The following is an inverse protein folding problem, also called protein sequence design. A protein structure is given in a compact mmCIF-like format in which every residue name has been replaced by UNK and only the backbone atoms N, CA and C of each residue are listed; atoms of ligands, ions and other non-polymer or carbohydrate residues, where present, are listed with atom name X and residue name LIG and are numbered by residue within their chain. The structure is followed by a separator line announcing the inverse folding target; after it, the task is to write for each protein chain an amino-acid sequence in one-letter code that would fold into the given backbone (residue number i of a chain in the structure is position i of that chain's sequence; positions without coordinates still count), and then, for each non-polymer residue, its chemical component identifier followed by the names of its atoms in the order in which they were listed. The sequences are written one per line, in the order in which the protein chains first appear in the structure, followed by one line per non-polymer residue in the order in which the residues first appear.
data_IF_104391633020
#
_entry.id   IF_104391633020
#
_cell.length_a   1.000
_cell.length_b   1.000
_cell.length_c   1.000
_cell.angle_alpha   90.00
_cell.angle_beta   90.00
_cell.angle_gamma   90.00
#
_symmetry.space_group_name_H-M   'P 1'
#
loop_
_entity.id
_entity.type
_entity.pdbx_description
1 polymer ?
#
# COMPACT_ATOMS: atom_id res chain seq x y z
N UNK A 1 28.57 13.73 20.80
CA UNK A 1 27.34 13.91 20.80
C UNK A 1 26.41 13.56 19.68
N UNK A 2 26.92 14.41 18.62
CA UNK A 2 26.46 14.30 17.36
C UNK A 2 26.57 12.96 16.88
N UNK A 3 27.40 12.20 16.54
CA UNK A 3 27.08 10.71 16.42
C UNK A 3 26.16 9.97 17.27
N UNK A 4 26.12 9.82 18.50
CA UNK A 4 25.36 9.31 19.13
C UNK A 4 23.87 9.81 19.17
N UNK A 5 23.15 10.80 18.58
CA UNK A 5 22.24 11.68 17.79
C UNK A 5 21.51 10.77 16.60
N UNK A 6 23.00 10.50 15.41
CA UNK A 6 23.22 10.15 14.15
C UNK A 6 22.40 8.78 14.27
N UNK A 7 23.17 7.88 15.28
CA UNK A 7 22.54 6.38 15.61
C UNK A 7 22.04 5.95 16.57
N UNK A 8 21.29 7.24 16.93
CA UNK A 8 20.10 6.86 17.90
C UNK A 8 18.97 7.58 16.53
N UNK A 9 18.98 8.19 15.53
CA UNK A 9 17.95 8.47 15.15
C UNK A 9 17.82 7.63 13.40
N UNK A 10 18.77 6.90 13.31
CA UNK A 10 18.99 5.94 12.64
C UNK A 10 18.41 4.31 13.11
N UNK A 11 18.56 4.22 14.20
CA UNK A 11 18.00 3.47 15.04
C UNK A 11 16.18 3.64 15.22
N UNK A 12 15.95 4.60 15.32
CA UNK A 12 14.72 4.98 15.71
C UNK A 12 13.48 4.66 14.78
N UNK A 13 14.62 4.92 12.98
CA UNK A 13 14.14 4.76 11.56
C UNK A 13 13.39 3.60 11.25
N UNK A 14 14.88 2.20 11.74
CA UNK A 14 14.67 1.31 11.25
C UNK A 14 13.20 0.77 12.65
N UNK A 15 13.56 0.95 13.90
CA UNK A 15 11.77 0.73 14.49
C UNK A 15 10.89 1.52 13.77
N UNK A 16 10.68 2.12 13.23
CA UNK A 16 9.49 2.95 12.85
C UNK A 16 9.26 2.35 11.40
N UNK A 17 9.96 1.99 10.90
CA UNK A 17 9.97 0.93 9.63
C UNK A 17 9.15 -0.45 10.30
N UNK A 18 9.79 -1.21 11.01
CA UNK A 18 9.45 -2.33 11.30
C UNK A 18 7.59 -2.16 11.86
N UNK A 19 7.27 -0.88 12.54
CA UNK A 19 6.21 -0.96 13.32
C UNK A 19 5.22 -0.60 12.01
N UNK A 20 5.77 0.49 11.35
CA UNK A 20 4.19 0.48 9.87
C UNK A 20 4.24 -0.72 9.03
N UNK A 21 5.01 -1.98 9.36
CA UNK A 21 5.13 -3.19 8.63
C UNK A 21 4.16 -4.07 9.31
N UNK A 22 3.99 -3.70 10.90
CA UNK A 22 2.68 -4.45 11.47
C UNK A 22 1.55 -3.69 11.49
N UNK A 23 1.45 -2.49 11.47
CA UNK A 23 0.24 -2.16 11.20
C UNK A 23 -0.92 -2.71 10.02
N UNK A 24 -0.04 -3.30 8.80
CA UNK A 24 -0.54 -3.62 7.79
C UNK A 24 -1.28 -5.05 8.16
N UNK A 25 -1.44 -5.01 9.54
CA UNK A 25 -1.95 -6.80 9.90
C UNK A 25 -3.25 -6.38 10.72
N UNK A 26 -3.50 -4.55 10.61
CA UNK A 26 -5.22 -4.25 11.25
C UNK A 26 -4.86 -4.65 13.08
N UNK A 27 -3.96 -5.37 13.45
CA UNK A 27 -3.90 -5.78 14.73
C UNK A 27 -4.34 -4.37 15.83
N UNK A 28 -3.98 -3.50 15.81
CA UNK A 28 -5.28 -2.05 16.44
C UNK A 28 -5.35 -1.22 15.16
N UNK A 29 -6.51 -1.25 15.74
CA UNK A 29 -7.47 -0.17 14.81
C UNK A 29 -6.58 1.20 14.16
N UNK A 30 -6.77 1.52 12.72
CA UNK A 30 -5.64 2.16 12.41
C UNK A 30 -6.59 3.69 12.49
N UNK A 31 -5.54 4.88 12.62
CA UNK A 31 -6.23 6.53 12.83
C UNK A 31 -6.50 6.51 14.60
N UNK A 32 -6.70 5.46 15.34
CA UNK A 32 -6.95 5.48 16.90
C UNK A 32 -5.80 6.41 17.64
N UNK A 33 -6.13 7.36 18.32
CA UNK A 33 -5.19 8.60 18.58
C UNK A 33 -4.41 7.60 19.51
N UNK A 34 -4.32 6.76 20.49
CA UNK A 34 -3.70 5.69 20.81
C UNK A 34 -2.31 4.71 20.37
N UNK A 35 -2.92 4.88 19.23
CA UNK A 35 -2.08 4.47 18.24
C UNK A 35 -1.01 4.58 17.72
N UNK A 36 -1.20 6.18 17.25
CA UNK A 36 0.01 7.13 17.00
C UNK A 36 0.52 7.64 18.42
N UNK A 37 0.13 7.50 19.02
CA UNK A 37 0.98 7.67 20.14
C UNK A 37 1.94 6.87 20.86
N UNK A 38 1.36 5.53 20.87
CA UNK A 38 2.04 4.38 21.13
C UNK A 38 3.21 4.63 20.34
N UNK A 39 2.99 4.50 18.69
CA UNK A 39 4.28 5.13 17.84
C UNK A 39 5.14 5.89 17.97
N UNK A 40 4.24 6.98 18.43
CA UNK A 40 5.31 7.88 18.48
C UNK A 40 6.42 7.96 19.88
N UNK A 41 6.13 7.78 21.11
CA UNK A 41 6.61 6.80 22.23
C UNK A 41 7.41 5.87 22.04
N UNK A 42 7.20 4.45 21.40
CA UNK A 42 8.19 3.46 21.00
C UNK A 42 9.50 4.24 20.68
N UNK A 43 9.41 5.15 19.47
CA UNK A 43 10.24 5.57 18.83
C UNK A 43 11.00 6.49 19.60
N UNK A 44 10.48 7.45 20.31
CA UNK A 44 11.50 8.08 21.06
C UNK A 44 12.11 7.64 21.93
N UNK A 45 11.27 6.18 22.69
CA UNK A 45 12.05 5.35 23.66
C UNK A 45 13.21 5.19 23.03
N UNK A 46 13.13 4.19 22.18
CA UNK A 46 14.24 3.40 21.37
C UNK A 46 15.76 4.56 20.84
N UNK A 47 14.90 5.82 20.47
CA UNK A 47 15.87 6.90 19.90
C UNK A 47 16.56 6.89 20.90
N UNK A 48 16.53 7.59 23.17
CA UNK A 48 16.71 7.20 23.85
C UNK A 48 17.50 6.46 24.22
N UNK A 49 17.05 5.24 24.18
CA UNK A 49 18.16 4.16 24.56
C UNK A 49 19.18 4.23 23.70
N UNK A 50 19.30 4.25 22.17
CA UNK A 50 20.53 4.42 21.41
C UNK A 50 21.04 5.14 21.59
N UNK A 51 20.32 6.56 22.17
CA UNK A 51 21.23 7.55 22.14
C UNK A 51 22.10 7.56 23.62
N UNK A 52 21.53 6.58 24.83
CA UNK A 52 22.25 6.62 26.30
C UNK A 52 23.09 5.75 26.11
N UNK A 53 22.98 4.33 25.33
CA UNK A 53 23.99 3.40 25.10
C UNK A 53 25.16 3.80 24.64
N UNK A 54 25.05 4.59 23.35
CA UNK A 54 26.05 5.45 22.12
C UNK A 54 26.93 6.38 23.62
N UNK A 55 26.55 6.89 23.89
CA UNK A 55 26.97 8.24 24.97
C UNK A 55 27.61 7.46 26.28
N UNK A 56 27.38 6.86 26.88
CA UNK A 56 27.58 5.69 27.90
C UNK A 56 28.74 5.09 27.52
N UNK A 57 28.83 4.48 26.25
CA UNK A 57 30.42 3.80 25.36
C UNK A 57 31.10 5.28 25.07
N UNK A 58 30.96 6.25 24.71
CA UNK A 58 31.91 7.02 24.46
C UNK A 58 32.23 7.70 25.71
N UNK A 59 31.26 7.99 26.67
CA UNK A 59 32.13 8.72 27.96
C UNK A 59 32.90 7.36 28.93
N UNK A 60 32.63 6.09 28.75
CA UNK A 60 33.54 4.95 29.69
C UNK A 60 32.44 5.04 30.94
N UNK A 61 30.95 4.90 30.66
CA UNK A 61 30.26 4.87 32.14
C UNK A 61 30.29 3.97 32.35
N UNK A 62 30.83 3.37 33.79
CA UNK A 62 30.79 2.12 34.34
C UNK A 62 29.94 0.69 33.63
N UNK A 63 30.84 -0.16 33.28
CA UNK A 63 30.74 -1.48 32.23
C UNK A 63 30.94 -1.08 30.97
N UNK A 64 30.70 -0.27 30.45
CA UNK A 64 30.79 0.70 29.00
C UNK A 64 32.52 1.00 28.93
N UNK A 65 33.17 0.63 28.10
CA UNK A 65 34.44 0.25 26.98
C UNK A 65 34.58 1.76 25.69
N UNK A 66 35.37 1.98 25.66
CA UNK A 66 35.62 2.48 24.39
C UNK A 66 36.52 1.62 23.60
N UNK A 67 37.46 0.73 24.46
CA UNK A 67 37.85 -0.18 23.89
C UNK A 67 36.90 -1.73 22.96
N UNK A 68 36.39 -1.75 24.02
CA UNK A 68 35.32 -3.09 23.99
C UNK A 68 34.09 -2.55 23.57
N UNK A 69 32.85 -1.59 22.47
CA UNK A 69 31.89 -1.10 22.47
C UNK A 69 30.88 -2.42 22.38
N UNK A 70 30.75 -3.56 22.96
CA UNK A 70 30.17 -4.41 22.31
C UNK A 70 28.67 -4.43 22.45
N UNK A 71 28.05 -3.66 23.66
CA UNK A 71 26.71 -3.01 23.78
C UNK A 71 26.16 -1.50 22.36
N UNK A 72 27.01 -1.27 22.13
CA UNK A 72 26.65 -0.45 20.81
C UNK A 72 27.03 -1.04 19.64
N UNK A 73 27.81 -2.05 19.48
CA UNK A 73 27.58 -3.33 18.19
C UNK A 73 26.64 -4.18 18.12
N UNK A 74 26.29 -4.46 19.14
CA UNK A 74 24.77 -5.57 19.40
C UNK A 74 23.44 -4.31 18.36
N UNK A 75 23.86 -3.47 19.56
CA UNK A 75 22.25 -2.65 18.97
C UNK A 75 22.31 -2.18 17.29
N UNK A 76 23.73 -1.34 17.41
CA UNK A 76 23.71 -0.93 15.72
C UNK A 76 23.62 -2.12 14.42
N UNK A 77 24.46 -3.43 14.94
CA UNK A 77 24.56 -3.73 13.58
C UNK A 77 23.71 -5.43 13.58
N UNK A 78 23.32 -5.63 14.93
CA UNK A 78 22.68 -6.89 15.18
C UNK A 78 20.60 -6.56 15.15
N UNK A 79 20.31 -5.57 16.23
CA UNK A 79 19.01 -4.72 16.05
C UNK A 79 18.24 -4.25 14.62
N UNK A 80 19.25 -3.34 14.46
CA UNK A 80 18.91 -2.88 13.19
C UNK A 80 18.91 -3.49 11.83
N UNK A 81 19.70 -4.28 11.53
CA UNK A 81 19.27 -4.97 10.07
C UNK A 81 18.16 -6.29 10.80
N UNK A 82 17.69 -6.62 12.07
CA UNK A 82 16.63 -7.32 12.48
C UNK A 82 15.40 -6.60 12.09
N UNK A 83 15.62 -5.87 12.26
CA UNK A 83 14.08 -4.68 12.49
C UNK A 83 13.75 -4.70 11.27
N UNK A 84 14.78 -4.15 10.17
CA UNK A 84 14.06 -4.54 8.48
C UNK A 84 14.02 -5.92 8.04
N UNK A 85 14.95 -6.61 8.51
CA UNK A 85 14.50 -8.03 8.23
C UNK A 85 12.76 -8.44 8.63
N UNK A 86 12.82 -8.17 9.85
CA UNK A 86 11.04 -8.27 10.42
C UNK A 86 10.19 -7.44 9.30
N UNK A 87 10.90 -6.06 9.10
CA UNK A 87 10.22 -5.18 8.21
C UNK A 87 9.49 -6.00 6.74
N UNK A 88 10.79 -6.52 5.82
CA UNK A 88 10.77 -7.11 4.58
C UNK A 88 9.64 -8.38 4.46
N UNK A 89 9.88 -9.32 6.18
CA UNK A 89 9.31 -10.67 5.74
C UNK A 89 7.65 -10.17 6.16
N UNK A 90 6.97 -9.01 6.73
CA UNK A 90 6.45 -8.55 7.49
C UNK A 90 5.64 -7.83 5.83
N UNK A 91 6.11 -7.22 5.14
CA UNK A 91 5.35 -6.47 3.70
C UNK A 91 5.38 -7.77 2.94
N UNK A 92 6.30 -9.07 2.77
CA UNK A 92 5.98 -9.93 1.99
C UNK A 92 4.72 -10.62 2.17
N UNK A 93 4.58 -10.97 3.45
CA UNK A 93 3.49 -12.05 4.00
C UNK A 93 2.64 -10.90 3.82
N UNK A 94 2.56 -9.80 3.47
CA UNK A 94 1.06 -9.12 3.48
C UNK A 94 0.88 -9.02 1.80
N UNK A 95 1.66 -8.59 1.26
CA UNK A 95 1.45 -8.65 -0.11
C UNK A 95 0.78 -10.21 -0.68
N UNK A 96 1.97 -10.84 -0.15
CA UNK A 96 1.08 -12.72 -0.83
C UNK A 96 -0.08 -13.21 -0.63
N UNK A 97 -0.64 -12.75 1.07
CA UNK A 97 -1.71 -13.17 1.59
C UNK A 97 -2.96 -12.01 1.32
N UNK A 98 -3.24 -10.60 1.23
CA UNK A 98 -3.62 -9.81 0.90
C UNK A 98 -3.77 -9.23 -0.38
N UNK A 99 -2.55 -9.31 -1.54
CA UNK A 99 -2.94 -8.07 -2.75
C UNK A 99 -2.78 -9.50 -3.58
N UNK A 100 -3.58 -8.82 -4.74
CA UNK A 100 -3.78 -9.77 -5.74
C UNK A 100 -2.59 -9.60 -6.71
N UNK A 101 -2.27 -8.26 -7.06
CA UNK A 101 -1.15 -7.91 -8.06
C UNK A 101 0.56 -8.06 -6.88
N UNK A 102 0.73 -8.88 -7.82
CA UNK A 102 2.46 -9.29 -7.15
C UNK A 102 3.58 -8.20 -7.64
N UNK A 103 3.30 -7.37 -8.34
CA UNK A 103 4.29 -6.04 -8.51
C UNK A 103 5.04 -5.38 -7.72
N UNK A 104 4.18 -5.13 -6.16
CA UNK A 104 4.82 -4.44 -5.08
C UNK A 104 5.73 -5.62 -4.61
N UNK A 105 5.78 -6.95 -4.73
CA UNK A 105 6.82 -7.89 -4.35
C UNK A 105 8.35 -7.82 -5.06
N UNK A 106 8.55 -7.06 -6.07
CA UNK A 106 9.92 -6.69 -7.10
C UNK A 106 10.13 -5.55 -6.30
N UNK A 107 9.61 -4.40 -6.21
CA UNK A 107 9.93 -3.20 -5.44
C UNK A 107 10.80 -3.99 -4.16
N UNK A 108 10.29 -4.00 -3.67
CA UNK A 108 11.19 -4.39 -2.12
C UNK A 108 11.98 -5.81 -1.93
N UNK A 109 11.69 -6.39 -2.93
CA UNK A 109 13.37 -7.38 -3.33
C UNK A 109 14.30 -6.34 -4.05
N UNK A 110 14.18 -5.47 -4.86
CA UNK A 110 14.89 -4.56 -5.55
C UNK A 110 15.20 -3.79 -3.96
N UNK A 111 14.66 -3.10 -3.49
CA UNK A 111 15.25 -2.37 -1.81
C UNK A 111 16.06 -3.26 -1.05
N UNK A 112 15.63 -4.31 -1.22
CA UNK A 112 16.52 -5.32 0.03
C UNK A 112 18.01 -5.59 -0.69
N UNK A 113 17.76 -5.89 -2.05
CA UNK A 113 18.97 -6.01 -3.11
C UNK A 113 20.17 -4.38 -3.13
N UNK A 114 19.55 -3.55 -2.97
CA UNK A 114 20.40 -2.11 -2.92
C UNK A 114 20.58 -2.03 -1.75
N UNK A 115 20.27 -2.07 -0.59
CA UNK A 115 20.46 -2.28 1.01
C UNK A 115 21.76 -2.96 1.21
N UNK A 116 22.01 -4.26 0.55
CA UNK A 116 22.77 -5.38 0.79
C UNK A 116 23.88 -4.88 0.40
N UNK A 117 24.22 -4.92 -0.95
CA UNK A 117 24.77 -4.24 -1.73
C UNK A 117 25.60 -3.00 -1.53
N UNK A 118 24.85 -1.77 -1.28
CA UNK A 118 25.83 -0.63 0.08
C UNK A 118 26.24 -1.02 1.05
N UNK A 119 25.25 -2.19 1.91
CA UNK A 119 26.14 -2.44 3.06
C UNK A 119 27.85 -3.10 3.08
N UNK A 120 27.87 -3.91 1.74
CA UNK A 120 28.87 -4.70 1.96
C UNK A 120 29.61 -4.14 0.85
N UNK A 121 29.11 -3.33 0.27
CA UNK A 121 30.17 -1.66 -0.52
C UNK A 121 30.98 -1.00 1.04
N UNK A 122 30.29 -1.00 2.01
CA UNK A 122 30.39 0.19 3.12
C UNK A 122 31.86 -0.83 3.94
N UNK A 123 31.12 -1.79 4.28
CA UNK A 123 32.05 -2.92 5.30
C UNK A 123 32.98 -3.21 5.16
N UNK A 124 32.92 -4.09 3.82
CA UNK A 124 34.05 -4.70 2.57
C UNK A 124 35.00 -4.66 1.87
N UNK A 125 34.32 -3.53 1.20
CA UNK A 125 34.80 -2.76 -0.40
C UNK A 125 35.33 -1.51 -0.23
N UNK A 126 35.58 -0.51 0.85
CA UNK A 126 35.31 0.84 0.75
C UNK A 126 37.12 1.46 0.91
N UNK A 127 38.06 0.05 1.47
CA UNK A 127 39.41 0.58 1.21
C UNK A 127 39.78 -0.11 -0.30
N UNK A 128 39.14 -0.93 -0.86
CA UNK A 128 39.84 -1.35 -2.08
C UNK A 128 39.55 -0.50 -3.10
N UNK A 129 37.97 -0.05 -3.16
CA UNK A 129 37.82 1.14 -3.53
C UNK A 129 38.42 2.74 -3.54
N UNK A 130 38.89 2.99 -2.83
CA UNK A 130 39.60 3.90 -2.11
C UNK A 130 40.38 4.67 -2.91
N UNK A 131 41.96 3.18 -2.49
CA UNK A 131 43.48 2.81 -3.03
C UNK A 131 42.88 2.51 -4.63
N UNK A 132 41.47 2.29 -5.13
CA UNK A 132 41.77 2.09 -6.66
C UNK A 132 41.54 3.78 -7.30
N UNK A 133 41.11 4.22 -6.64
CA UNK A 133 40.94 5.62 -7.21
C UNK A 133 41.35 6.47 -6.71
N UNK A 134 42.65 6.28 -5.84
CA UNK A 134 43.93 7.22 -5.92
C UNK A 134 42.98 8.26 -4.64
N UNK A 135 42.15 7.82 -3.52
CA UNK A 135 41.46 8.85 -2.94
C UNK A 135 40.66 9.84 -2.82
N UNK A 136 40.58 9.86 -4.56
CA UNK A 136 38.97 10.69 -4.72
C UNK A 136 37.53 10.15 -4.17
N UNK A 137 37.39 8.98 -3.97
CA UNK A 137 36.48 8.64 -3.34
C UNK A 137 36.27 7.39 -2.72
N UNK A 138 35.29 6.84 -1.39
CA UNK A 138 35.86 6.13 -0.26
C UNK A 138 34.11 5.12 -1.23
N UNK A 139 33.79 4.18 0.22
CA UNK A 139 32.63 3.12 0.06
C UNK A 139 31.56 4.27 0.47
N UNK A 140 31.78 5.20 1.38
CA UNK A 140 30.65 5.78 1.63
C UNK A 140 30.17 6.63 0.87
N UNK A 141 30.07 7.35 -0.12
CA UNK A 141 29.44 7.50 -1.55
C UNK A 141 28.88 6.24 -2.22
N UNK A 142 29.40 5.32 -2.24
CA UNK A 142 28.80 4.70 -3.22
C UNK A 142 27.59 3.84 -2.72
N UNK A 143 28.06 3.50 -1.19
CA UNK A 143 27.16 3.06 -0.42
C UNK A 143 25.89 3.81 0.16
N UNK A 144 25.92 4.98 0.10
CA UNK A 144 24.92 6.03 0.30
C UNK A 144 23.89 6.31 -0.93
N UNK A 145 24.41 6.00 -2.24
CA UNK A 145 23.63 6.06 -3.09
C UNK A 145 23.12 4.72 -3.52
N UNK A 146 23.67 3.65 -3.44
CA UNK A 146 22.74 2.11 -3.14
C UNK A 146 21.72 2.52 -1.89
N UNK A 147 22.04 2.92 -0.67
CA UNK A 147 21.40 3.22 0.37
C UNK A 147 20.08 4.12 -0.21
N UNK A 148 20.08 5.48 -0.77
CA UNK A 148 19.59 6.39 -1.15
C UNK A 148 18.59 5.34 -2.05
N UNK A 149 18.66 4.51 -3.36
CA UNK A 149 18.09 4.02 -4.29
C UNK A 149 17.23 2.69 -3.36
N UNK A 150 17.56 2.06 -2.36
CA UNK A 150 17.08 1.50 -1.74
C UNK A 150 15.81 1.83 -0.70
N UNK A 151 15.27 3.23 -0.58
CA UNK A 151 14.94 4.05 0.36
C UNK A 151 13.52 4.53 -0.64
N UNK A 152 13.74 5.08 -2.33
CA UNK A 152 13.38 4.80 -3.47
C UNK A 152 12.91 3.89 -3.24
N UNK A 153 12.88 2.70 -3.52
CA UNK A 153 12.53 1.21 -4.05
C UNK A 153 11.39 1.00 -2.62
N UNK A 154 11.49 1.27 -1.07
CA UNK A 154 10.50 1.12 -0.21
C UNK A 154 9.57 1.97 -0.18
N UNK A 155 9.57 3.47 -0.88
CA UNK A 155 8.63 4.48 -1.30
C UNK A 155 7.52 3.66 -2.47
N UNK A 156 8.35 3.40 -3.72
CA UNK A 156 7.53 3.00 -4.61
C UNK A 156 6.96 1.48 -4.55
N UNK A 157 7.18 1.02 -3.46
CA UNK A 157 6.80 -0.16 -2.33
C UNK A 157 5.29 0.15 -2.29
N UNK A 158 5.63 1.76 -1.36
CA UNK A 158 4.06 1.98 -0.20
C UNK A 158 3.38 2.49 -1.47
N UNK A 159 3.61 3.23 -2.64
CA UNK A 159 2.84 3.92 -3.51
C UNK A 159 1.91 2.51 -4.39
N UNK A 160 2.46 1.37 -4.79
CA UNK A 160 1.84 0.63 -5.53
C UNK A 160 1.13 -0.93 -4.73
N UNK A 161 0.99 -0.06 -2.89
CA UNK A 161 -0.05 -1.20 -2.54
C UNK A 161 -0.87 -0.25 -2.38
N UNK A 162 -0.67 0.98 -2.45
CA UNK A 162 -2.40 2.17 -2.13
C UNK A 162 -2.73 2.85 -3.83
N UNK A 163 -2.56 2.12 -4.93
CA UNK A 163 -3.05 2.64 -6.29
C UNK A 163 -4.31 2.02 -5.93
N UNK A 164 -4.65 0.77 -5.75
CA UNK A 164 -6.19 -0.05 -5.94
C UNK A 164 -7.12 1.22 -5.12
N UNK A 165 -6.37 2.02 -4.20
CA UNK A 165 -7.49 3.20 -3.34
C UNK A 165 -7.71 4.58 -3.89
N UNK A 166 -7.02 4.46 -5.32
CA UNK A 166 -6.71 5.95 -5.85
C UNK A 166 -7.72 5.93 -6.88
N UNK A 167 -7.51 4.64 -7.90
CA UNK A 167 -8.50 4.35 -8.75
C UNK A 167 -9.79 4.09 -8.65
N UNK A 168 -10.47 3.83 -7.05
CA UNK A 168 -11.85 4.32 -7.21
C UNK A 168 -12.21 5.89 -6.30
N UNK A 169 -11.15 6.57 -6.64
CA UNK A 169 -11.74 7.93 -6.68
C UNK A 169 -11.67 8.83 -7.31
N UNK A 170 -10.91 8.31 -8.48
CA UNK A 170 -10.96 9.11 -10.08
C UNK A 170 -10.99 8.09 -11.18
N UNK A 171 -11.68 6.86 -10.86
CA UNK A 171 -12.31 6.00 -12.18
C UNK A 171 -14.09 5.89 -11.81
N UNK A 172 -14.36 6.85 -11.97
CA UNK A 172 -15.79 7.15 -12.99
C UNK A 172 -15.88 7.12 -14.43
N UNK A 173 -14.67 6.46 -15.04
CA UNK A 173 -14.51 6.03 -16.64
C UNK A 173 -15.19 5.05 -16.82
N UNK A 174 -16.97 4.57 -15.93
CA UNK A 174 -17.72 4.40 -17.57
C UNK A 174 -17.26 5.65 -18.22
N UNK A 175 -16.92 5.10 -19.48
CA UNK A 175 -17.24 6.11 -21.29
C UNK A 175 -18.32 6.58 -21.13
N UNK A 176 -18.57 8.03 -20.62
CA UNK A 176 -19.69 8.98 -20.65
C UNK A 176 -19.80 9.60 -22.32
N UNK A 177 -18.87 9.70 -22.56
CA UNK A 177 -18.88 10.13 -24.05
C UNK A 177 -19.32 9.22 -25.68
N UNK A 178 -19.89 8.13 -25.10
CA UNK A 178 -20.86 7.56 -26.00
C UNK A 178 -21.96 7.88 -26.13
N UNK A 179 -22.47 9.25 -26.23
CA UNK A 179 -23.59 9.78 -26.30
C UNK A 179 -23.47 11.19 -27.27
N UNK A 180 -22.84 11.18 -28.72
CA UNK A 180 -22.54 12.34 -28.97
C UNK A 180 -22.73 11.79 -30.36
N UNK A 181 -23.50 11.37 -30.95
CA UNK A 181 -23.75 10.98 -32.75
C UNK A 181 -25.21 9.89 -32.87
N UNK A 182 -26.16 10.58 -33.16
CA UNK A 182 -26.98 9.64 -33.50
C UNK A 182 -28.68 10.52 -33.43
N UNK A 183 -28.73 11.63 -32.45
CA UNK A 183 -30.01 12.74 -32.63
C UNK A 183 -29.78 13.99 -32.94
N UNK A 184 -29.59 14.01 -34.55
CA UNK A 184 -29.73 15.47 -35.05
C UNK A 184 -31.09 15.95 -34.46
N UNK A 185 -31.46 17.30 -34.04
CA UNK A 185 -32.30 17.56 -33.30
C UNK A 185 -33.05 18.37 -34.87
N UNK A 186 -32.61 18.28 -36.04
CA UNK A 186 -33.12 18.89 -37.27
C UNK A 186 -34.53 17.84 -37.91
N UNK A 187 -34.06 16.76 -38.03
CA UNK A 187 -35.06 15.99 -38.82
C UNK A 187 -35.99 15.92 -38.27
N UNK A 188 -37.45 17.21 -38.63
CA UNK A 188 -38.91 17.29 -38.93
C UNK A 188 -39.33 16.55 -39.38
N UNK A 189 -39.21 14.90 -38.83
CA UNK A 189 -40.14 13.56 -39.80
C UNK A 189 -39.90 12.56 -38.71
N UNK A 190 -40.58 12.14 -38.16
CA UNK A 190 -41.01 11.33 -37.02
C UNK A 190 -42.07 11.20 -36.21
N UNK A 191 -43.12 11.44 -36.61
CA UNK A 191 -44.84 10.85 -35.40
C UNK A 191 -44.20 9.36 -34.72
N UNK A 192 -43.36 8.79 -34.58
CA UNK A 192 -43.24 8.18 -33.82
C UNK A 192 -42.14 7.35 -32.89
N UNK A 193 -41.27 8.37 -32.83
CA UNK A 193 -39.93 8.06 -32.05
C UNK A 193 -40.25 8.38 -30.16
N UNK A 194 -41.13 7.45 -29.80
CA UNK A 194 -41.53 7.36 -28.67
C UNK A 194 -42.25 6.14 -27.80
N UNK A 195 -41.73 5.46 -28.44
CA UNK A 195 -41.80 3.87 -27.61
C UNK A 195 -41.29 2.42 -27.72
N UNK A 196 -40.11 2.49 -27.90
CA UNK A 196 -38.94 1.87 -27.61
C UNK A 196 -38.40 2.12 -25.98
N UNK A 197 -39.05 2.33 -25.51
CA UNK A 197 -38.71 3.01 -23.56
C UNK A 197 -39.57 2.51 -22.97
N UNK A 198 -39.30 0.77 -23.14
CA UNK A 198 -39.86 -0.11 -21.77
C UNK A 198 -40.03 -1.36 -22.87
N UNK A 199 -39.46 -2.41 -22.56
CA UNK A 199 -40.07 -3.47 -22.31
C UNK A 199 -38.77 -4.55 -22.37
N UNK A 200 -38.62 -5.13 -21.14
CA UNK A 200 -37.87 -6.69 -20.87
C UNK A 200 -36.16 -6.90 -20.81
N UNK A 201 -36.16 -6.93 -19.32
CA UNK A 201 -34.82 -7.70 -19.49
C UNK A 201 -35.12 -9.20 -19.49
N UNK A 202 -33.64 -10.01 -19.49
CA UNK A 202 -33.56 -11.46 -19.01
C UNK A 202 -32.96 -12.37 -19.97
N UNK A 203 -32.08 -13.02 -19.85
CA UNK A 203 -31.79 -14.31 -20.07
C UNK A 203 -32.06 -15.02 -21.70
N UNK A 204 -30.55 -15.14 -22.18
CA UNK A 204 -30.15 -15.33 -23.16
C UNK A 204 -30.07 -16.88 -23.78
N UNK A 205 -29.54 -17.10 -25.23
CA UNK A 205 -29.50 -18.53 -25.54
C UNK A 205 -28.54 -18.53 -27.04
N UNK A 206 -27.86 -19.35 -26.94
CA UNK A 206 -26.68 -20.19 -27.99
C UNK A 206 -26.83 -20.02 -29.04
N UNK A 207 -26.24 -19.65 -30.13
CA UNK A 207 -26.06 -19.86 -31.82
C UNK A 207 -26.88 -21.47 -32.24
N UNK A 208 -27.55 -21.53 -33.09
CA UNK A 208 -27.15 -22.43 -34.44
C UNK A 208 -28.65 -22.75 -35.36
N UNK A 209 -28.57 -21.93 -36.52
CA UNK A 209 -29.02 -21.97 -37.96
C UNK A 209 -29.43 -23.10 -38.53
N UNK A 210 -30.45 -23.68 -38.58
CA UNK A 210 -30.48 -24.54 -39.55
C UNK A 210 -32.41 -24.79 -39.35
N UNK A 211 -32.82 -23.99 -40.50
CA UNK A 211 -33.97 -25.16 -41.52
C UNK A 211 -35.26 -25.36 -40.31
N UNK A 212 -36.11 -25.22 -41.22
CA UNK A 212 -37.61 -25.93 -41.88
C UNK A 212 -38.58 -25.84 -41.00
N UNK A 213 -39.83 -25.70 -41.41
CA UNK A 213 -40.77 -25.91 -41.78
C UNK A 213 -42.20 -26.10 -40.48
N UNK A 214 -43.30 -25.59 -40.61
CA UNK A 214 -44.65 -25.63 -40.92
C UNK A 214 -45.49 -26.26 -39.24
N UNK A 215 -46.27 -24.96 -38.84
CA UNK A 215 -47.56 -25.50 -38.18
C UNK A 215 -48.20 -25.04 -36.96
N UNK A 216 -48.85 -24.09 -37.29
CA UNK A 216 -50.56 -24.50 -37.20
C UNK A 216 -50.68 -24.69 -35.23
N UNK A 217 -51.19 -23.50 -34.50
CA UNK A 217 -52.81 -23.57 -33.82
C UNK A 217 -52.15 -24.30 -32.00
N UNK A 218 -53.24 -22.63 -31.75
CA UNK A 218 -54.44 -23.14 -30.42
C UNK A 218 -53.88 -22.89 -29.39
N UNK A 219 -54.54 -21.87 -28.34
CA UNK A 219 -55.64 -21.28 -27.04
C UNK A 219 -55.17 -21.99 -25.66
N UNK A 220 -55.12 -21.19 -25.26
CA UNK A 220 -56.52 -20.78 -23.81
C UNK A 220 -55.82 -20.94 -22.51
N UNK A 221 -56.33 -19.40 -22.02
CA UNK A 221 -56.29 -19.03 -20.39
C UNK A 221 -57.16 -20.12 -19.08
N UNK A 222 -56.45 -20.08 -18.04
CA UNK A 222 -57.42 -19.18 -16.85
C UNK A 222 -56.58 -18.30 -15.28
N UNK A 223 -57.50 -17.44 -14.98
CA UNK A 223 -56.94 -16.32 -14.15
C UNK A 223 -57.09 -16.45 -13.09
N UNK A 224 -56.46 -14.92 -12.18
CA UNK A 224 -56.71 -14.91 -10.55
C UNK A 224 -56.63 -13.54 -9.75
N UNK A 225 -57.49 -13.19 -8.94
CA UNK A 225 -58.00 -12.27 -8.38
C UNK A 225 -56.84 -11.67 -7.40
N UNK A 226 -57.45 -10.05 -6.96
CA UNK A 226 -56.58 -8.55 -6.47
C UNK A 226 -56.87 -8.52 -5.33
N UNK A 227 -55.71 -7.41 -4.25
CA UNK A 227 -56.09 -7.23 -2.68
C UNK A 227 -55.33 -6.02 -2.69
N UNK A 228 -55.47 -5.05 -1.68
CA UNK A 228 -54.65 -4.22 -2.18
C UNK A 228 -53.62 -3.14 -1.28
N UNK A 229 -53.32 -2.24 -1.27
CA UNK A 229 -52.44 -1.29 -0.16
C UNK A 229 -52.50 -0.56 0.89
N UNK A 230 -51.93 -0.06 1.72
CA UNK A 230 -52.22 1.13 2.96
C UNK A 230 -51.25 1.70 3.20
N UNK A 231 -50.66 2.76 3.15
CA UNK A 231 -49.82 3.91 3.19
C UNK A 231 -49.70 4.70 4.53
N UNK A 232 -48.83 4.68 4.81
CA UNK A 232 -48.42 6.14 6.33
C UNK A 232 -48.11 7.36 5.78
N UNK A 233 -48.97 7.94 6.87
CA UNK A 233 -48.69 9.80 7.49
C UNK A 233 -47.58 9.83 8.38
N UNK A 234 -47.00 11.23 8.08
CA UNK A 234 -45.82 11.81 8.82
C UNK A 234 -46.38 12.32 10.37
N UNK A 235 -45.65 11.94 10.91
CA UNK A 235 -45.87 12.72 12.64
C UNK A 235 -45.19 14.06 12.82
N UNK A 236 -44.68 15.45 13.74
CA UNK A 236 -43.87 15.91 13.78
C UNK A 236 -43.67 15.84 15.38
N UNK A 237 -42.73 16.80 15.63
CA UNK A 237 -42.12 16.66 16.82
C UNK A 237 -42.39 18.07 17.30
N UNK A 238 -42.93 18.27 19.13
CA UNK A 238 -42.91 19.23 19.97
C UNK A 238 -41.94 19.59 20.63
N UNK A 239 -41.07 20.62 21.25
CA UNK A 239 -40.23 21.21 21.52
C UNK A 239 -40.29 21.13 23.34
N UNK A 240 -38.93 21.00 24.04
CA UNK A 240 -38.85 21.96 24.98
C UNK A 240 -37.11 21.46 25.38
#
# INVERSE_FOLDING_TARGET
YFVAGYLGLTTAMCWCLMLNGIVGFQWTEDGTAASLWTFRLTSLLIFGLMYFVSIATFKEVKGFSKAHPLGLFIMYFIFNPLFLLIYVVLQVVVVVNTLDEYWPLGNISFALVFFVIGQVIQIFLSDKICEGIKHYVDGVFFGTICTLLSVMMVYKYWDSITKEDLEFSVDGKGNTWEVKELLNEDDEFAPYAGQAANTVGYQGVSFANTGSQYGGQGFQQPHYQQQPQHGYQQQAYAPY
#
